data_IF_196051100284
#
_entry.id   IF_196051100284
#
_cell.length_a   1.000
_cell.length_b   1.000
_cell.length_c   1.000
_cell.angle_alpha   90.00
_cell.angle_beta   90.00
_cell.angle_gamma   90.00
#
_symmetry.space_group_name_H-M   'P 1'
#
loop_
_entity.id
_entity.type
_entity.pdbx_description
1 polymer ?
#
# COMPACT_ATOMS: atom_id res chain seq x y z
N UNK A 1 -11.60 -0.48 16.68
CA UNK A 1 -11.97 -0.06 15.72
C UNK A 1 -11.76 -0.76 14.71
N UNK A 2 -12.84 -1.34 14.02
CA UNK A 2 -12.81 -1.76 12.68
C UNK A 2 -12.07 -1.21 11.99
N UNK A 3 -11.08 -1.86 10.66
CA UNK A 3 -10.33 -1.36 9.53
C UNK A 3 -11.09 -0.31 8.83
N UNK A 4 -10.58 0.85 8.19
CA UNK A 4 -10.86 1.45 7.21
C UNK A 4 -10.84 0.37 5.79
N UNK A 5 -11.69 1.34 4.54
CA UNK A 5 -10.53 0.56 3.54
C UNK A 5 -9.48 0.57 3.02
N UNK A 6 -8.41 -0.39 2.88
CA UNK A 6 -6.98 -0.64 2.80
C UNK A 6 -7.02 -0.40 1.49
N UNK A 7 -7.94 -0.01 0.29
CA UNK A 7 -7.68 0.60 -1.00
C UNK A 7 -6.95 1.00 -1.69
N UNK A 8 -6.14 1.24 -2.15
CA UNK A 8 -5.86 2.61 -3.45
C UNK A 8 -7.20 3.34 -3.94
N UNK A 9 -7.22 4.10 -4.27
CA UNK A 9 -8.14 4.84 -5.00
C UNK A 9 -7.81 5.56 -6.07
N UNK A 10 -8.10 5.48 -7.73
CA UNK A 10 -7.87 6.71 -8.11
C UNK A 10 -8.84 8.27 -8.51
N UNK A 11 -8.13 9.10 -8.45
CA UNK A 11 -9.40 10.00 -8.40
C UNK A 11 -8.31 11.11 -9.58
N UNK A 12 -9.47 11.49 -10.74
CA UNK A 12 -9.27 12.29 -11.92
C UNK A 12 -9.63 13.72 -11.56
N UNK A 13 -8.76 14.25 -12.23
CA UNK A 13 -8.89 15.82 -12.44
C UNK A 13 -10.69 16.03 -12.58
N UNK A 14 -11.06 17.19 -11.71
CA UNK A 14 -12.08 17.58 -11.45
C UNK A 14 -12.54 17.99 -13.61
N UNK A 15 -13.47 17.41 -13.68
CA UNK A 15 -14.57 18.09 -15.08
C UNK A 15 -14.08 16.88 -16.04
N UNK A 16 -13.09 15.99 -15.53
CA UNK A 16 -12.68 14.91 -16.50
C UNK A 16 -13.91 13.58 -16.57
N UNK A 17 -14.32 13.59 -17.99
CA UNK A 17 -15.38 12.22 -17.94
C UNK A 17 -14.80 11.11 -17.16
N UNK A 18 -15.77 10.28 -16.56
CA UNK A 18 -15.17 8.95 -15.56
C UNK A 18 -14.41 8.26 -16.52
N UNK A 19 -13.44 7.69 -16.40
CA UNK A 19 -12.01 7.03 -17.06
C UNK A 19 -11.81 6.21 -15.79
N UNK A 20 -11.88 4.25 -15.98
CA UNK A 20 -10.63 3.28 -15.41
C UNK A 20 -9.01 3.53 -15.64
N UNK A 21 -8.33 3.60 -14.41
CA UNK A 21 -6.88 3.26 -15.01
C UNK A 21 -6.55 3.25 -15.78
N UNK A 22 -7.01 2.02 -16.87
CA UNK A 22 -6.36 0.58 -17.77
C UNK A 22 -6.87 1.72 -19.08
N UNK A 23 -7.78 2.50 -19.00
CA UNK A 23 -8.76 3.26 -20.16
C UNK A 23 -7.99 4.46 -20.29
N UNK A 24 -7.12 4.88 -19.20
CA UNK A 24 -6.44 6.56 -19.42
C UNK A 24 -5.45 6.52 -20.31
N UNK A 25 -5.43 7.61 -21.52
CA UNK A 25 -5.30 7.96 -22.60
C UNK A 25 -3.46 7.64 -22.41
N UNK A 26 -2.37 6.96 -23.24
CA UNK A 26 -1.24 6.37 -22.98
C UNK A 26 -0.33 8.17 -23.11
N UNK A 27 0.70 8.14 -22.13
CA UNK A 27 0.93 9.44 -21.83
C UNK A 27 0.55 10.69 -20.60
N UNK A 28 -0.98 9.55 -20.38
CA UNK A 28 -1.69 10.59 -19.28
C UNK A 28 -0.93 10.57 -17.95
N UNK A 29 -0.61 11.74 -17.05
CA UNK A 29 0.19 11.88 -16.03
C UNK A 29 -0.66 11.81 -15.00
N UNK A 30 0.02 10.76 -14.30
CA UNK A 30 -0.66 9.84 -12.52
C UNK A 30 0.20 10.12 -11.56
N UNK A 31 0.02 11.28 -10.42
CA UNK A 31 0.16 11.76 -9.05
C UNK A 31 0.66 10.60 -8.20
N UNK A 32 1.88 10.38 -7.95
CA UNK A 32 2.06 9.39 -6.36
C UNK A 32 3.80 9.53 -6.20
N UNK A 33 3.91 9.60 -4.84
CA UNK A 33 5.14 9.69 -4.44
C UNK A 33 5.50 8.25 -4.09
N UNK A 34 4.51 7.20 -4.04
CA UNK A 34 5.07 5.51 -3.36
C UNK A 34 5.70 5.03 -4.40
N UNK A 35 6.57 4.60 -3.94
CA UNK A 35 7.97 3.60 -5.09
C UNK A 35 6.60 2.61 -4.92
N UNK A 36 5.61 2.17 -4.11
CA UNK A 36 5.12 1.11 -4.37
C UNK A 36 3.90 1.07 -5.76
N UNK A 37 3.52 2.02 -5.40
CA UNK A 37 2.39 2.64 -6.43
C UNK A 37 2.63 2.94 -7.74
N UNK A 38 4.22 3.32 -8.45
CA UNK A 38 5.10 3.49 -9.04
C UNK A 38 5.54 2.24 -9.81
N UNK A 39 5.84 1.40 -8.72
CA UNK A 39 6.36 0.38 -9.43
C UNK A 39 5.28 -0.63 -9.97
N UNK A 40 3.97 -1.23 -9.27
CA UNK A 40 2.69 -1.62 -9.82
C UNK A 40 2.09 -0.47 -11.44
N UNK A 41 2.61 0.44 -10.89
CA UNK A 41 1.86 1.22 -12.27
C UNK A 41 2.98 0.66 -13.37
N UNK A 42 4.27 0.97 -13.59
CA UNK A 42 5.16 0.44 -14.30
C UNK A 42 5.00 -1.22 -15.14
N UNK A 43 4.82 -1.62 -14.13
CA UNK A 43 4.49 -3.12 -14.50
C UNK A 43 2.78 -3.17 -15.49
N UNK A 44 1.67 -3.03 -14.79
CA UNK A 44 0.79 -3.17 -14.92
C UNK A 44 -0.13 -2.17 -16.25
N UNK A 45 0.37 -0.86 -15.90
CA UNK A 45 0.31 0.40 -16.89
C UNK A 45 1.18 1.30 -17.55
N UNK A 46 2.16 0.14 -18.43
CA UNK A 46 3.44 1.16 -18.66
C UNK A 46 3.30 1.75 -19.54
N UNK A 47 1.93 2.42 -20.31
CA UNK A 47 1.40 3.42 -20.80
C UNK A 47 1.48 4.62 -20.08
N UNK A 48 1.45 4.88 -18.54
CA UNK A 48 1.51 5.99 -18.00
C UNK A 48 2.41 6.39 -17.85
N UNK A 49 2.55 8.12 -17.22
CA UNK A 49 3.50 8.61 -16.66
C UNK A 49 3.23 8.78 -15.16
N UNK A 50 4.55 8.49 -13.91
CA UNK A 50 4.32 8.64 -13.18
C UNK A 50 4.91 9.94 -12.51
N UNK A 51 4.64 11.15 -12.17
CA UNK A 51 5.14 12.25 -11.52
C UNK A 51 4.61 12.07 -9.83
N UNK A 52 5.94 12.68 -9.30
CA UNK A 52 5.69 13.01 -7.60
C UNK A 52 4.72 14.13 -7.43
N UNK A 53 3.72 13.73 -6.61
CA UNK A 53 2.92 14.64 -5.89
C UNK A 53 2.87 14.20 -4.21
N UNK A 54 3.22 15.55 -3.42
CA UNK A 54 3.16 15.61 -2.17
C UNK A 54 2.43 16.46 -1.16
N UNK A 55 2.15 16.13 -0.42
CA UNK A 55 1.15 16.99 1.00
C UNK A 55 0.12 16.11 0.93
N UNK A 56 -0.55 16.98 2.09
CA UNK A 56 -1.83 15.78 2.51
C UNK A 56 -2.88 15.80 1.41
N UNK A 57 -4.04 15.36 1.91
CA UNK A 57 -4.76 15.31 0.82
C UNK A 57 -5.62 16.24 0.05
N UNK A 58 -5.93 17.17 1.38
CA UNK A 58 -6.50 18.50 0.12
C UNK A 58 -5.39 19.39 -0.74
N UNK A 59 -3.93 19.28 0.05
CA UNK A 59 -2.89 20.00 -1.12
C UNK A 59 -3.20 18.60 -2.28
N UNK A 60 -2.80 17.83 -2.53
CA UNK A 60 -2.81 16.39 -3.54
C UNK A 60 -3.87 16.91 -4.51
N UNK A 61 -5.01 17.23 -3.76
CA UNK A 61 -6.54 17.51 -4.69
C UNK A 61 -6.50 18.80 -5.29
N UNK A 62 -6.03 19.72 -4.30
CA UNK A 62 -5.78 21.20 -4.83
C UNK A 62 -4.55 21.04 -6.19
N UNK A 63 -3.60 20.33 -6.11
CA UNK A 63 -2.47 19.89 -6.91
C UNK A 63 -3.39 19.49 -8.42
N UNK A 64 -3.91 18.57 -8.29
CA UNK A 64 -5.07 17.77 -9.36
C UNK A 64 -5.74 18.87 -9.82
N UNK A 65 -6.37 19.65 -9.49
CA UNK A 65 -7.41 20.65 -9.99
C UNK A 65 -7.24 21.56 -10.61
N UNK A 66 -5.72 21.67 -10.43
CA UNK A 66 -5.12 23.31 -11.08
C UNK A 66 -5.21 23.75 -12.07
N UNK A 67 -5.63 24.28 -13.03
CA UNK A 67 -5.83 24.47 -14.16
C UNK A 67 -4.66 23.94 -14.90
N UNK A 68 -3.75 24.79 -14.53
CA UNK A 68 -1.89 24.76 -15.17
C UNK A 68 -1.22 23.90 -14.76
N UNK A 69 -2.09 22.92 -14.02
CA UNK A 69 -1.17 21.43 -13.27
C UNK A 69 -0.67 20.22 -13.89
N UNK A 70 -0.09 19.76 -14.08
CA UNK A 70 0.64 18.12 -14.95
C UNK A 70 -0.49 17.17 -14.74
N UNK A 71 -1.32 17.41 -13.58
CA UNK A 71 -2.19 15.98 -13.05
C UNK A 71 -3.39 15.22 -14.27
N UNK A 72 -3.46 14.00 -14.67
CA UNK A 72 -4.87 13.78 -15.12
C UNK A 72 -5.86 13.19 -14.08
N UNK A 73 -4.62 12.39 -13.15
CA UNK A 73 -5.37 11.89 -11.95
C UNK A 73 -3.96 11.80 -10.88
N UNK A 74 -4.80 11.44 -10.15
CA UNK A 74 -3.48 10.90 -9.05
C UNK A 74 -4.23 9.97 -7.60
N UNK A 75 -2.88 9.27 -6.84
CA UNK A 75 -3.27 7.82 -6.37
C UNK A 75 -3.51 8.51 -4.92
N UNK A 76 -4.51 8.05 -4.10
CA UNK A 76 -4.33 8.52 -2.80
C UNK A 76 -5.17 6.93 -2.34
N UNK A 77 -4.76 6.99 -0.89
CA UNK A 77 -5.80 5.68 -0.02
C UNK A 77 -6.89 5.77 0.54
N UNK A 78 -7.97 5.36 0.29
CA UNK A 78 -9.22 5.47 0.34
C UNK A 78 -9.84 6.17 1.60
N UNK A 79 -9.36 5.22 2.75
CA UNK A 79 -9.32 5.76 4.07
C UNK A 79 -8.80 7.11 4.25
N UNK A 80 -8.34 7.39 3.56
CA UNK A 80 -7.81 9.26 3.55
C UNK A 80 -8.96 10.24 3.26
N UNK A 81 -9.41 9.99 1.68
CA UNK A 81 -10.79 10.44 1.65
C UNK A 81 -11.65 10.41 2.58
N UNK A 82 -12.25 9.05 2.55
CA UNK A 82 -13.50 8.68 3.19
C UNK A 82 -13.60 9.36 4.59
N UNK A 83 -12.66 9.49 5.91
CA UNK A 83 -12.35 10.14 6.40
C UNK A 83 -12.60 12.15 6.71
N UNK A 84 -12.15 12.35 5.42
CA UNK A 84 -12.26 13.81 5.40
C UNK A 84 -13.83 13.97 4.59
N UNK A 85 -14.90 12.97 4.31
CA UNK A 85 -16.13 13.43 3.52
C UNK A 85 -15.92 13.36 1.96
N UNK A 86 -14.68 13.40 1.67
CA UNK A 86 -14.25 13.11 0.15
C UNK A 86 -14.55 12.24 -0.32
N UNK A 87 -15.20 11.27 -0.07
CA UNK A 87 -15.51 9.47 -0.97
C UNK A 87 -15.73 9.93 -2.30
N UNK A 88 -16.68 11.27 -2.68
CA UNK A 88 -17.03 11.56 -4.32
C UNK A 88 -16.28 11.89 -4.80
N UNK A 89 -15.29 11.99 -4.02
CA UNK A 89 -13.74 12.52 -5.64
C UNK A 89 -12.98 10.87 -6.13
N UNK A 90 -13.46 9.55 -5.48
CA UNK A 90 -13.37 8.52 -5.73
C UNK A 90 -13.50 8.05 -7.15
N UNK A 91 -13.00 7.81 -8.37
CA UNK A 91 -13.11 7.24 -9.39
C UNK A 91 -13.31 5.75 -9.62
N UNK A 92 -12.34 5.18 -8.97
CA UNK A 92 -12.24 3.73 -9.21
C UNK A 92 -11.22 3.48 -7.79
N UNK A 93 -12.06 2.47 -6.95
CA UNK A 93 -11.16 1.44 -6.35
C UNK A 93 -10.08 0.47 -7.14
N UNK A 94 -8.79 0.70 -5.89
CA UNK A 94 -7.75 -0.44 -7.01
C UNK A 94 -7.65 -1.45 -5.56
N UNK A 95 -7.53 -2.81 -6.64
CA UNK A 95 -7.38 -4.19 -5.39
C UNK A 95 -7.13 -4.99 -6.66
N UNK A 96 -6.83 -5.98 -6.09
CA UNK A 96 -6.29 -7.16 -7.24
C UNK A 96 -7.19 -8.29 -7.92
N UNK A 97 -8.17 -7.28 -7.68
CA UNK A 97 -9.68 -7.87 -9.08
C UNK A 97 -9.57 -6.43 -9.93
N UNK A 98 -9.85 -5.29 -9.22
CA UNK A 98 -9.78 -3.83 -9.78
C UNK A 98 -8.83 -3.09 -10.03
N UNK A 99 -7.91 -2.55 -11.31
CA UNK A 99 -7.05 -2.14 -11.25
C UNK A 99 -5.42 -2.31 -10.56
N UNK A 100 -5.75 -3.58 -10.31
CA UNK A 100 -4.07 -4.70 -10.18
C UNK A 100 -3.08 -3.78 -9.77
N UNK A 101 -3.59 -3.28 -8.29
CA UNK A 101 -2.92 -2.41 -7.42
C UNK A 101 -3.13 -2.48 -5.66
N UNK A 102 -2.39 -4.23 -5.62
CA UNK A 102 -2.18 -3.74 -3.86
C UNK A 102 -1.72 -2.85 -2.76
N UNK A 103 -2.55 -2.50 -1.90
CA UNK A 103 -2.10 -1.76 -0.79
C UNK A 103 -0.80 -1.66 -0.03
N UNK A 104 -0.52 -0.51 0.64
CA UNK A 104 0.61 -0.62 1.55
C UNK A 104 0.60 -1.53 3.08
N UNK A 105 1.30 -2.31 3.34
CA UNK A 105 1.03 -2.72 4.43
C UNK A 105 0.53 -1.87 6.12
N UNK A 106 -0.69 -2.77 6.56
CA UNK A 106 -1.51 -1.74 7.40
C UNK A 106 -2.28 -0.07 7.09
N UNK A 107 -2.41 0.06 5.68
CA UNK A 107 -3.13 1.28 4.83
C UNK A 107 -4.18 1.07 5.52
N UNK A 108 -5.01 1.77 6.21
CA UNK A 108 -6.55 2.54 6.36
C UNK A 108 -6.66 1.75 7.98
N UNK A 109 -5.85 1.31 8.47
CA UNK A 109 -5.92 0.71 9.64
C UNK A 109 -5.37 2.23 10.81
N UNK A 110 -5.40 2.41 12.10
CA UNK A 110 -5.06 3.14 13.16
C UNK A 110 -4.17 2.49 13.95
N UNK A 111 -2.82 3.00 13.79
CA UNK A 111 -1.72 2.42 15.22
C UNK A 111 -2.13 3.68 16.14
N UNK A 112 -1.80 3.12 17.10
CA UNK A 112 -1.89 3.97 18.22
C UNK A 112 -0.28 3.44 18.99
N UNK A 113 0.56 4.12 19.48
CA UNK A 113 1.71 4.04 20.21
C UNK A 113 1.61 4.33 21.71
N UNK A 114 1.85 3.52 22.61
CA UNK A 114 2.16 3.92 24.19
C UNK A 114 3.48 3.32 24.74
N UNK A 115 3.49 3.52 25.74
CA UNK A 115 4.83 3.14 26.34
C UNK A 115 4.77 1.65 27.10
N UNK A 116 5.93 1.54 26.93
CA UNK A 116 5.79 -0.03 27.16
C UNK A 116 5.20 -0.54 28.49
N UNK A 117 5.28 -0.09 29.53
CA UNK A 117 5.26 -0.39 30.76
C UNK A 117 4.02 0.32 31.33
N UNK A 118 3.21 1.12 30.27
CA UNK A 118 1.37 1.62 30.70
C UNK A 118 1.11 0.07 30.61
N UNK A 119 0.60 -0.34 31.68
CA UNK A 119 -0.88 -1.16 31.56
C UNK A 119 -1.95 -0.92 31.75
N UNK A 120 -2.13 0.72 32.28
CA UNK A 120 -3.21 1.11 32.27
C UNK A 120 -3.85 1.20 31.17
N UNK A 121 -3.19 1.96 30.13
CA UNK A 121 -3.20 2.55 29.09
C UNK A 121 -3.70 1.29 28.08
N UNK A 122 -2.69 0.00 27.87
CA UNK A 122 -3.07 -0.94 27.37
C UNK A 122 -4.24 -1.21 27.52
N UNK A 123 -4.70 -1.39 29.33
CA UNK A 123 -6.29 -1.91 29.31
C UNK A 123 -7.97 -0.95 28.63
N UNK A 124 -6.92 0.19 28.41
CA UNK A 124 -8.07 1.06 27.99
C UNK A 124 -8.14 0.80 25.99
N UNK A 125 -7.13 0.38 25.60
CA UNK A 125 -7.09 0.40 24.01
C UNK A 125 -7.36 -1.20 23.56
N UNK A 126 -7.39 -1.90 24.52
CA UNK A 126 -7.81 -3.07 24.36
C UNK A 126 -9.05 -3.46 24.09
N UNK A 127 -9.98 -2.51 24.72
CA UNK A 127 -11.41 -2.34 24.41
C UNK A 127 -11.90 -1.33 23.28
N UNK A 128 -11.22 -1.05 22.88
CA UNK A 128 -11.59 -0.39 21.41
C UNK A 128 -10.22 -1.28 20.15
N UNK A 129 -9.84 -1.80 20.62
CA UNK A 129 -8.96 -2.90 19.82
C UNK A 129 -10.07 -3.91 18.71
N UNK A 130 -9.61 -3.85 17.47
CA UNK A 130 -10.95 -4.84 16.29
C UNK A 130 -9.78 -5.58 15.92
N UNK A 131 -9.99 -7.05 16.47
CA UNK A 131 -9.16 -8.34 16.96
C UNK A 131 -8.90 -8.42 15.21
N UNK A 132 -9.88 -8.67 14.25
CA UNK A 132 -9.73 -8.83 12.59
C UNK A 132 -8.78 -7.80 12.70
N UNK A 133 -9.13 -6.46 12.26
CA UNK A 133 -8.19 -5.57 11.79
C UNK A 133 -6.36 -5.68 12.90
N UNK A 134 -6.55 -6.33 13.68
CA UNK A 134 -5.01 -6.18 14.36
C UNK A 134 -4.53 -7.51 14.03
N UNK A 135 -5.26 -8.53 13.76
CA UNK A 135 -4.47 -9.92 13.25
C UNK A 135 -3.97 -9.71 11.65
N UNK A 136 -5.10 -9.17 10.79
CA UNK A 136 -4.20 -8.84 9.46
C UNK A 136 -3.57 -7.90 9.90
N UNK A 137 -3.36 -6.91 10.40
CA UNK A 137 -2.33 -6.27 10.50
C UNK A 137 -0.77 -6.93 10.93
N UNK A 138 -0.46 -7.36 12.00
CA UNK A 138 0.24 -7.98 12.34
C UNK A 138 0.80 -9.45 11.27
N UNK A 139 0.06 -9.85 10.40
CA UNK A 139 0.77 -10.16 9.16
C UNK A 139 1.16 -9.90 8.01
N UNK A 140 0.97 -8.42 8.31
CA UNK A 140 1.19 -7.82 6.82
C UNK A 140 2.47 -7.38 7.38
N UNK A 141 2.71 -6.78 8.86
CA UNK A 141 4.02 -6.06 9.23
C UNK A 141 4.84 -7.01 9.53
N UNK A 142 4.60 -8.63 9.66
CA UNK A 142 5.52 -9.70 9.77
C UNK A 142 6.37 -9.86 8.50
N UNK A 143 4.82 -10.18 7.41
CA UNK A 143 5.60 -9.99 6.25
C UNK A 143 6.84 -8.63 5.71
N UNK A 144 6.38 -7.97 5.98
CA UNK A 144 7.12 -6.06 5.94
C UNK A 144 8.23 -6.46 6.69
N UNK A 145 8.40 -6.91 7.51
CA UNK A 145 9.93 -7.10 8.41
C UNK A 145 10.61 -8.09 7.61
N UNK A 146 10.07 -9.74 7.76
CA UNK A 146 10.64 -10.42 6.78
C UNK A 146 11.75 -10.32 5.81
N UNK A 147 11.16 -8.94 4.84
CA UNK A 147 11.50 -9.13 4.53
C UNK A 147 12.66 -7.47 3.83
N UNK A 148 12.64 -7.43 5.37
CA UNK A 148 13.84 -6.42 5.75
C UNK A 148 13.41 -4.83 4.84
N UNK A 149 12.14 -4.52 4.35
CA UNK A 149 11.64 -3.65 2.93
C UNK A 149 11.19 -2.86 3.64
N UNK A 150 11.48 -2.51 4.88
CA UNK A 150 10.92 -1.13 5.33
C UNK A 150 10.20 -0.03 4.39
N UNK A 151 9.89 0.90 4.46
CA UNK A 151 9.15 2.45 3.60
C UNK A 151 9.70 2.10 2.66
N UNK A 152 10.79 1.61 1.88
CA UNK A 152 11.23 1.98 0.68
C UNK A 152 10.98 0.78 -0.40
N UNK A 153 10.31 -0.68 0.12
CA UNK A 153 10.36 -1.39 -0.54
C UNK A 153 8.92 -1.52 -1.52
N UNK A 154 9.49 -1.66 -2.20
CA UNK A 154 7.58 -1.88 -3.51
C UNK A 154 6.89 -2.98 -3.31
N UNK A 155 6.48 -2.93 -1.97
CA UNK A 155 5.74 -4.46 -1.77
C UNK A 155 4.00 -3.41 -1.55
N UNK A 156 3.58 -4.93 -2.42
CA UNK A 156 2.07 -4.61 -2.11
C UNK A 156 1.85 -5.61 -1.47
N UNK A 157 0.52 -5.52 -0.53
CA UNK A 157 -0.38 -6.57 -0.12
C UNK A 157 -1.69 -6.29 0.01
N UNK A 158 -2.74 -7.06 0.18
CA UNK A 158 -4.16 -7.45 -0.08
C UNK A 158 -4.21 -8.69 1.17
N UNK A 159 -5.22 -8.01 2.28
CA UNK A 159 -5.32 -9.40 3.27
C UNK A 159 -7.00 -9.22 3.31
N UNK A 160 -7.44 -10.16 3.42
CA UNK A 160 -9.27 -10.21 3.20
C UNK A 160 -9.88 -11.68 4.05
N UNK A 161 -10.54 -11.43 4.82
CA UNK A 161 -10.98 -12.58 5.79
C UNK A 161 -12.31 -13.46 4.78
N UNK A 162 -11.66 -14.57 4.29
CA UNK A 162 -12.34 -15.29 3.30
C UNK A 162 -13.80 -15.78 3.93
N UNK A 163 -14.05 -16.28 5.43
CA UNK A 163 -14.29 -17.44 6.24
C UNK A 163 -13.80 -16.09 7.79
N UNK A 164 -15.04 -16.66 8.33
CA UNK A 164 -14.49 -16.46 9.99
C UNK A 164 -13.67 -17.69 10.39
N UNK A 165 -11.89 -16.33 10.56
CA UNK A 165 -10.87 -17.41 11.74
C UNK A 165 -10.17 -17.77 10.24
N UNK A 166 -10.31 -17.00 8.96
CA UNK A 166 -9.71 -17.71 7.43
C UNK A 166 -9.11 -16.33 6.95
N UNK A 167 -7.79 -16.11 6.98
CA UNK A 167 -6.79 -14.78 6.45
C UNK A 167 -6.54 -15.14 5.05
N UNK A 168 -7.05 -14.89 3.68
CA UNK A 168 -6.45 -14.61 2.40
C UNK A 168 -5.16 -13.53 2.64
N UNK A 169 -4.08 -13.71 2.02
CA UNK A 169 -3.28 -12.46 2.08
C UNK A 169 -2.25 -13.05 0.53
N UNK A 170 -2.55 -12.02 -0.37
CA UNK A 170 -2.10 -11.70 -1.30
C UNK A 170 -0.54 -10.73 -0.91
N UNK A 171 0.46 -11.03 -1.87
CA UNK A 171 1.56 -10.11 -1.74
C UNK A 171 2.32 -9.87 -2.86
N UNK A 172 3.17 -8.70 -3.54
CA UNK A 172 3.76 -8.94 -4.81
C UNK A 172 4.64 -7.66 -4.41
N UNK A 173 5.72 -8.34 -4.84
CA UNK A 173 6.65 -7.25 -4.88
C UNK A 173 7.24 -7.17 -6.25
N UNK A 174 8.03 -6.06 -6.50
CA UNK A 174 8.07 -5.29 -8.02
C UNK A 174 9.20 -4.52 -7.93
N UNK A 175 10.26 -4.82 -9.03
CA UNK A 175 11.36 -3.81 -9.42
C UNK A 175 10.72 -1.89 -9.83
N UNK A 176 11.49 -1.17 -9.55
CA UNK A 176 10.98 -0.26 -9.62
C UNK A 176 10.77 0.03 -11.05
N UNK A 177 11.07 -0.20 -11.82
CA UNK A 177 10.80 -0.09 -13.16
C UNK A 177 9.97 -0.91 -13.84
N UNK A 178 9.23 -1.34 -12.92
CA UNK A 178 7.99 -2.43 -13.52
C UNK A 178 8.66 -3.76 -14.17
N UNK A 179 9.92 -4.44 -14.55
CA UNK A 179 10.24 -5.18 -15.74
C UNK A 179 10.24 -6.48 -14.55
N UNK A 180 10.44 -6.81 -13.55
CA UNK A 180 10.37 -7.82 -12.56
C UNK A 180 9.39 -7.76 -11.33
N UNK A 181 8.30 -9.22 -11.67
CA UNK A 181 7.82 -9.07 -10.09
C UNK A 181 7.32 -10.70 -9.65
N UNK A 182 7.46 -10.48 -8.21
CA UNK A 182 7.00 -11.82 -7.66
C UNK A 182 5.96 -11.82 -7.35
N UNK A 183 4.84 -12.49 -7.21
CA UNK A 183 3.61 -12.48 -6.50
C UNK A 183 3.34 -14.08 -5.48
N UNK A 184 3.12 -13.73 -4.34
CA UNK A 184 2.10 -14.86 -3.59
C UNK A 184 1.13 -14.53 -3.28
N UNK A 185 0.30 -15.79 -2.89
CA UNK A 185 -1.17 -15.72 -2.38
C UNK A 185 -1.26 -17.02 -1.76
N UNK A 186 -1.84 -16.81 -0.26
CA UNK A 186 -1.79 -17.92 0.43
C UNK A 186 -2.99 -17.42 1.66
N UNK A 187 -3.69 -18.52 2.23
CA UNK A 187 -4.40 -18.59 3.56
C UNK A 187 -4.15 -19.76 4.23
N UNK A 188 -4.64 -19.02 5.29
CA UNK A 188 -4.42 -19.68 6.44
C UNK A 188 -5.63 -19.40 7.59
N UNK A 189 -6.23 -20.55 8.54
CA UNK A 189 -7.08 -20.26 9.83
C UNK A 189 -5.91 -19.67 10.89
N UNK A 190 -6.69 -18.70 11.53
CA UNK A 190 -5.45 -18.15 12.37
C UNK A 190 -6.66 -17.31 13.19
N UNK A 191 -6.34 -17.42 14.95
CA UNK A 191 -6.81 -16.84 15.65
C UNK A 191 -6.21 -15.86 16.72
N UNK A 192 -4.90 -15.81 16.96
CA UNK A 192 -3.41 -15.47 17.58
C UNK A 192 -2.35 -14.43 17.33
N UNK A 193 -2.31 -13.74 17.68
CA UNK A 193 -1.15 -12.80 17.29
C UNK A 193 0.24 -13.47 16.76
N UNK A 194 0.55 -15.10 17.34
CA UNK A 194 1.69 -15.26 17.12
C UNK A 194 1.35 -16.14 15.75
N UNK A 195 0.14 -16.50 15.47
CA UNK A 195 -0.39 -16.99 14.10
C UNK A 195 -0.31 -16.50 13.33
N UNK A 196 -0.97 -15.11 13.29
CA UNK A 196 -0.71 -13.87 12.06
C UNK A 196 0.62 -13.78 12.21
N UNK A 197 1.80 -13.59 13.01
CA UNK A 197 3.38 -13.40 12.69
C UNK A 197 3.65 -14.74 12.12
N UNK A 198 3.83 -15.65 11.86
CA UNK A 198 4.04 -16.77 11.64
C UNK A 198 3.62 -17.07 10.02
N UNK A 199 2.58 -16.51 9.58
CA UNK A 199 1.69 -16.36 8.59
C UNK A 199 2.49 -15.69 7.78
N UNK A 200 2.50 -14.37 8.15
CA UNK A 200 3.56 -13.27 7.60
C UNK A 200 4.57 -13.61 7.24
N UNK A 201 5.52 -14.19 8.11
CA UNK A 201 6.87 -14.87 7.96
C UNK A 201 6.79 -16.12 6.96
N UNK A 202 5.65 -16.59 6.83
CA UNK A 202 5.26 -17.56 5.57
C UNK A 202 5.59 -17.40 4.52
N UNK A 203 4.55 -15.99 4.38
CA UNK A 203 4.13 -15.93 3.02
C UNK A 203 5.68 -14.77 2.72
N UNK A 204 6.21 -14.32 3.21
CA UNK A 204 8.12 -13.70 3.00
C UNK A 204 8.90 -14.65 2.35
N UNK A 205 8.72 -16.22 3.11
CA UNK A 205 9.14 -16.95 2.73
C UNK A 205 9.27 -17.49 1.43
N UNK A 206 8.08 -17.50 1.26
CA UNK A 206 7.50 -18.02 -0.22
C UNK A 206 8.11 -17.12 -1.41
N UNK A 207 7.80 -15.69 -1.32
CA UNK A 207 7.68 -14.39 -2.09
C UNK A 207 9.51 -14.33 -2.22
N UNK A 208 10.39 -14.78 -1.34
CA UNK A 208 11.69 -14.78 -1.21
C UNK A 208 12.22 -16.40 -2.24
N UNK A 209 11.60 -17.13 -2.22
CA UNK A 209 11.53 -18.15 -2.54
C UNK A 209 11.49 -18.22 -4.07
N UNK A 210 10.59 -17.36 -4.32
CA UNK A 210 9.94 -17.23 -6.10
C UNK A 210 11.01 -15.75 -6.82
N UNK A 211 11.87 -15.47 -5.75
CA UNK A 211 12.79 -14.59 -6.34
C UNK A 211 12.76 -13.32 -5.51
N UNK A 212 12.19 -12.76 -4.92
CA UNK A 212 11.75 -11.43 -4.64
C UNK A 212 13.54 -11.21 -3.93
N UNK A 213 13.86 -11.50 -3.16
CA UNK A 213 15.46 -11.26 -3.14
C UNK A 213 16.23 -10.30 -3.76
N UNK A 214 16.33 -10.90 -4.94
CA UNK A 214 17.01 -10.08 -6.24
C UNK A 214 16.51 -8.87 -6.20
N UNK A 215 14.90 -8.67 -6.32
CA UNK A 215 14.30 -7.58 -6.75
C UNK A 215 15.35 -6.51 -5.15
N UNK A 216 14.78 -7.25 -4.58
CA UNK A 216 15.06 -6.17 -3.13
C UNK A 216 16.57 -5.99 -3.23
N UNK A 217 17.28 -6.78 -3.93
CA UNK A 217 19.07 -6.33 -3.34
C UNK A 217 18.98 -5.40 -4.31
N UNK A 218 18.60 -5.63 -5.41
CA UNK A 218 19.40 -4.20 -6.52
C UNK A 218 18.48 -2.75 -6.10
N UNK A 219 17.18 -2.99 -5.47
CA UNK A 219 17.13 -1.32 -5.01
C UNK A 219 17.82 -1.16 -3.79
N UNK A 220 18.34 -2.13 -2.75
CA UNK A 220 19.08 -1.40 -1.94
C UNK A 220 20.53 -0.93 -2.71
N UNK A 221 21.14 -1.71 -3.42
CA UNK A 221 22.19 -1.29 -3.99
C UNK A 221 22.08 0.33 -5.18
N UNK A 222 21.08 0.15 -5.50
CA UNK A 222 20.90 1.65 -6.27
C UNK A 222 20.61 2.39 -5.16
N UNK A 223 20.34 2.38 -3.95
CA UNK A 223 19.91 3.16 -2.77
C UNK A 223 21.52 3.81 -2.32
N UNK A 224 22.42 2.61 -2.46
CA UNK A 224 24.09 2.84 -1.73
C UNK A 224 24.99 4.12 -2.54
N UNK A 225 23.88 4.18 -4.28
CA UNK A 225 25.28 4.39 -4.85
C UNK A 225 24.61 5.71 -5.48
N UNK A 226 23.38 6.91 -4.64
CA UNK A 226 23.14 7.60 -4.42
C UNK A 226 23.87 8.45 -3.30
N UNK A 227 24.96 9.40 -3.80
CA UNK A 227 25.75 10.09 -2.57
C UNK A 227 25.26 11.73 -2.66
N UNK A 228 24.06 11.62 -1.77
CA UNK A 228 23.49 13.20 -1.63
C UNK A 228 22.02 13.24 -0.43
N UNK A 229 21.72 12.21 -0.03
CA UNK A 229 20.71 12.29 1.22
C UNK A 229 21.14 11.62 2.76
N UNK A 230 22.27 11.94 3.26
CA UNK A 230 22.62 12.37 4.47
C UNK A 230 23.07 13.33 5.17
N UNK A 231 23.03 14.24 4.47
CA UNK A 231 22.94 15.55 5.36
C UNK A 231 21.41 16.31 5.24
N UNK A 232 20.90 15.95 6.41
CA UNK A 232 19.49 16.76 7.01
C UNK A 232 19.02 16.22 8.32
N UNK A 233 19.36 16.27 8.84
CA UNK A 233 19.65 15.55 10.42
C UNK A 233 17.87 16.43 11.01
#
# INVERSE_FOLDING_TARGET
>A
MARADSRDVLVLKAGRPHCEMAHLPAGSVVGTSSIRRTAQIALKHPHLRVQDVRGNVPTRLRKLDADDGPFDAIFIAAAGLIRLNLAHRITQYLDSTSGEMLYAVGQGAIGVEIRADDEQMSHILSKIEDKPASLACIAERSLLRTLEGGCSAPLGVETRWIQPGVLQMKAIVVSVDGSESVESEMQVGLKTETEADQFGQTVAAEVLRKGADRILAAIQAKKMTRPGDLEET
#
